data_IF_113574207017
#
_entry.id   IF_113574207017
#
_cell.length_a   1.000
_cell.length_b   1.000
_cell.length_c   1.000
_cell.angle_alpha   90.00
_cell.angle_beta   90.00
_cell.angle_gamma   90.00
#
_symmetry.space_group_name_H-M   'P 1'
#
loop_
_entity.id
_entity.type
_entity.pdbx_description
1 polymer ?
#
# COMPACT_ATOMS: atom_id res chain seq x y z
N UNK A 1 14.90 -29.13 37.42
CA UNK A 1 14.71 -30.28 36.16
C UNK A 1 13.42 -29.91 36.30
N UNK A 2 12.14 -29.28 35.12
CA UNK A 2 10.66 -29.52 35.43
C UNK A 2 10.32 -29.82 34.25
N UNK A 3 9.13 -30.89 33.94
CA UNK A 3 9.00 -30.83 32.50
C UNK A 3 7.38 -30.35 32.18
N UNK A 4 7.25 -30.82 31.05
CA UNK A 4 6.12 -29.60 30.59
C UNK A 4 4.55 -29.97 30.37
N UNK A 5 4.40 -28.45 30.47
CA UNK A 5 2.65 -28.78 30.15
C UNK A 5 1.96 -27.93 29.06
N UNK A 6 0.85 -28.84 28.41
CA UNK A 6 0.70 -29.33 27.28
C UNK A 6 -0.39 -28.05 26.69
N UNK A 7 -0.43 -27.92 25.15
CA UNK A 7 -1.24 -27.89 24.42
C UNK A 7 -2.62 -27.32 24.93
N UNK A 8 -3.06 -25.73 24.14
CA UNK A 8 -4.18 -25.55 23.68
C UNK A 8 -5.06 -24.35 22.99
N UNK A 9 -5.48 -24.66 21.02
CA UNK A 9 -5.46 -23.84 20.51
C UNK A 9 -6.68 -23.09 20.89
N UNK A 10 -6.86 -21.61 20.33
CA UNK A 10 -8.36 -21.10 20.43
C UNK A 10 -7.87 -19.88 19.58
N UNK A 11 -7.79 -19.73 17.96
CA UNK A 11 -8.96 -18.77 17.01
C UNK A 11 -10.32 -18.67 17.60
N UNK A 12 -10.65 -18.32 17.75
CA UNK A 12 -11.55 -16.94 16.52
C UNK A 12 -11.71 -15.13 16.61
N UNK A 13 -11.41 -14.37 15.84
CA UNK A 13 -12.87 -14.00 15.13
C UNK A 13 -11.98 -12.83 14.03
N UNK A 14 -13.13 -12.59 13.48
CA UNK A 14 -13.01 -11.94 12.02
C UNK A 14 -13.74 -10.62 12.14
N UNK A 15 -13.14 -9.79 11.20
CA UNK A 15 -13.93 -8.40 11.27
C UNK A 15 -14.49 -6.84 12.17
N UNK A 16 -14.19 -5.48 11.24
CA UNK A 16 -13.80 -5.36 10.81
C UNK A 16 -12.91 -3.97 10.88
N UNK A 17 -12.31 -2.99 10.10
CA UNK A 17 -11.63 -2.03 10.13
C UNK A 17 -11.28 -1.30 9.23
N UNK A 18 -12.22 -1.37 8.79
CA UNK A 18 -12.05 0.06 7.20
C UNK A 18 -11.71 1.55 7.70
N UNK A 19 -10.43 1.55 7.86
CA UNK A 19 -10.20 3.26 7.40
C UNK A 19 -11.09 3.87 6.68
N UNK A 20 -12.15 4.65 6.54
CA UNK A 20 -13.11 5.16 5.82
C UNK A 20 -12.19 5.97 4.57
N UNK A 21 -12.09 6.26 3.68
CA UNK A 21 -11.87 6.98 2.21
C UNK A 21 -11.73 8.16 2.68
N UNK A 22 -10.55 8.81 2.88
CA UNK A 22 -10.54 10.76 3.18
C UNK A 22 -10.17 10.74 0.93
N UNK A 23 -11.32 10.85 0.47
CA UNK A 23 -10.82 11.13 -0.75
C UNK A 23 -10.54 12.62 -0.49
N UNK A 24 -9.20 13.18 -0.78
CA UNK A 24 -8.68 14.37 -1.36
C UNK A 24 -7.96 14.37 -2.68
N UNK A 25 -8.54 15.03 -3.37
CA UNK A 25 -8.14 16.07 -4.70
C UNK A 25 -7.25 17.08 -4.26
N UNK A 26 -6.26 16.84 -4.21
CA UNK A 26 -5.58 17.98 -3.67
C UNK A 26 -3.44 17.68 -3.47
N UNK A 27 -3.19 17.51 -4.79
CA UNK A 27 -1.54 17.32 -4.61
C UNK A 27 -1.00 18.73 -4.60
N UNK A 28 -0.81 18.73 -3.29
CA UNK A 28 -0.01 19.77 -2.42
C UNK A 28 0.93 19.22 -2.48
N UNK A 29 2.43 19.60 -3.50
CA UNK A 29 3.23 19.48 -3.83
C UNK A 29 4.16 20.14 -3.21
N UNK A 30 4.03 19.54 -1.64
CA UNK A 30 5.18 19.32 -0.56
C UNK A 30 5.82 18.43 -0.17
N UNK A 31 7.13 18.28 -1.12
CA UNK A 31 8.45 17.21 -0.44
C UNK A 31 8.34 16.06 0.15
N UNK A 32 7.00 15.83 0.36
CA UNK A 32 6.61 14.22 1.27
C UNK A 32 7.24 12.97 0.56
N UNK A 33 8.30 13.09 1.56
CA UNK A 33 8.92 11.71 1.16
C UNK A 33 8.18 10.59 1.44
N UNK A 34 7.58 10.19 0.49
CA UNK A 34 6.37 8.98 -0.50
C UNK A 34 7.18 7.75 -0.32
N UNK A 35 8.45 7.39 -0.09
CA UNK A 35 9.31 6.41 -0.07
C UNK A 35 8.44 5.22 0.88
N UNK A 36 7.87 4.27 1.28
CA UNK A 36 7.36 3.42 1.75
C UNK A 36 6.41 3.79 1.82
N UNK A 37 5.74 4.67 1.64
CA UNK A 37 4.31 4.89 1.93
C UNK A 37 3.01 3.83 1.22
N UNK A 38 1.92 3.58 2.03
CA UNK A 38 0.80 2.53 1.15
C UNK A 38 0.69 3.14 -0.15
N UNK A 39 -0.14 2.24 -1.28
CA UNK A 39 -0.90 2.69 -2.09
C UNK A 39 -1.39 1.70 -2.51
N UNK A 40 -2.77 1.98 -3.21
CA UNK A 40 -3.53 0.79 -3.40
C UNK A 40 -3.40 0.56 -5.12
N UNK A 41 -3.84 -0.07 -5.78
CA UNK A 41 -3.98 -0.64 -7.21
C UNK A 41 -5.66 -0.38 -7.15
N UNK A 42 -6.11 -0.15 -8.39
CA UNK A 42 -7.27 0.28 -8.98
C UNK A 42 -8.04 -0.43 -10.11
N UNK A 43 -9.22 -0.76 -10.11
CA UNK A 43 -9.54 -1.71 -11.55
C UNK A 43 -10.14 -0.84 -11.94
N UNK A 44 -8.98 -0.45 -13.09
CA UNK A 44 -9.55 0.46 -13.92
C UNK A 44 -11.17 0.05 -15.05
N UNK A 45 -11.30 -0.99 -15.19
CA UNK A 45 -12.58 -1.67 -16.24
C UNK A 45 -13.99 -0.95 -14.98
N UNK A 46 -13.92 -0.73 -13.94
CA UNK A 46 -15.11 -0.25 -13.35
C UNK A 46 -15.21 1.28 -12.95
N UNK A 47 -15.52 1.71 -14.21
CA UNK A 47 -15.34 3.34 -13.81
C UNK A 47 -16.02 3.62 -12.90
N UNK A 48 -17.37 3.01 -12.46
CA UNK A 48 -18.69 3.51 -11.47
C UNK A 48 -18.18 3.04 -9.90
N UNK A 49 -17.23 2.72 -10.00
CA UNK A 49 -16.63 1.90 -8.64
C UNK A 49 -15.37 1.98 -8.36
N UNK A 50 -14.85 2.50 -7.27
CA UNK A 50 -13.46 2.59 -7.08
C UNK A 50 -13.25 0.81 -6.44
N UNK A 51 -13.09 -0.04 -6.73
CA UNK A 51 -12.42 -1.31 -6.50
C UNK A 51 -11.09 -1.71 -6.13
N UNK A 52 -10.62 -1.84 -5.60
CA UNK A 52 -9.21 -2.08 -5.05
C UNK A 52 -8.63 -3.48 -5.49
N UNK A 53 -8.06 -3.68 -5.93
CA UNK A 53 -7.51 -4.92 -6.36
C UNK A 53 -6.23 -5.38 -5.72
N UNK A 54 -5.37 -4.51 -5.79
CA UNK A 54 -4.13 -4.71 -4.66
C UNK A 54 -3.92 -3.39 -3.66
N UNK A 55 -2.56 -4.08 -2.99
CA UNK A 55 -1.93 -2.65 -2.06
C UNK A 55 -0.63 -3.26 -2.04
N UNK A 56 0.28 -2.20 -2.47
CA UNK A 56 1.66 -1.83 -2.57
C UNK A 56 2.54 -0.73 -1.31
N UNK A 57 3.44 -0.80 -1.93
CA UNK A 57 4.11 0.36 -1.18
C UNK A 57 5.27 1.02 -2.34
N UNK A 58 5.32 2.00 -1.65
CA UNK A 58 6.14 2.78 -2.83
C UNK A 58 7.48 2.67 -2.66
N UNK A 59 8.59 1.94 -3.60
CA UNK A 59 9.71 1.61 -3.14
C UNK A 59 11.17 2.81 -2.98
N UNK A 60 10.35 3.72 -4.59
CA UNK A 60 11.17 5.20 -4.67
C UNK A 60 10.55 6.18 -5.44
N UNK A 61 10.65 7.59 -4.87
CA UNK A 61 10.45 8.34 -5.57
C UNK A 61 11.30 8.94 -6.23
N UNK A 62 12.72 8.76 -5.93
CA UNK A 62 13.73 9.31 -7.30
C UNK A 62 13.45 9.02 -8.77
N UNK A 63 13.41 10.46 -9.22
CA UNK A 63 13.10 10.72 -10.40
C UNK A 63 14.26 10.09 -11.57
N UNK A 64 15.41 9.67 -11.07
CA UNK A 64 16.88 9.60 -11.90
C UNK A 64 16.90 6.93 -11.25
N UNK A 65 15.91 7.07 -10.57
CA UNK A 65 16.04 5.39 -10.48
C UNK A 65 15.34 4.81 -11.66
N UNK A 66 15.75 3.31 -12.06
CA UNK A 66 15.53 3.11 -13.13
C UNK A 66 14.61 1.83 -13.06
N UNK A 67 13.55 1.39 -14.25
CA UNK A 67 12.83 0.86 -14.35
C UNK A 67 13.32 -0.16 -15.65
N UNK A 68 13.39 -1.74 -14.94
CA UNK A 68 14.19 -2.37 -16.25
C UNK A 68 15.73 -1.05 -16.44
N UNK A 69 15.19 -0.25 -17.76
CA UNK A 69 16.79 0.72 -17.93
C UNK A 69 16.45 1.94 -18.37
N UNK A 70 15.39 2.58 -18.24
CA UNK A 70 14.37 4.15 -18.46
C UNK A 70 14.33 4.45 -17.01
N UNK A 71 14.92 5.85 -17.05
CA UNK A 71 14.12 6.54 -15.73
C UNK A 71 12.80 6.57 -15.25
N UNK A 72 12.39 6.89 -14.02
CA UNK A 72 11.27 6.93 -13.74
C UNK A 72 10.40 8.61 -14.59
N UNK A 73 11.86 9.39 -14.13
CA UNK A 73 10.88 11.08 -14.82
C UNK A 73 10.32 11.81 -13.44
N UNK A 74 9.81 13.11 -13.65
CA UNK A 74 9.27 13.46 -12.18
C UNK A 74 7.88 13.17 -12.51
N UNK A 75 7.49 13.16 -11.07
CA UNK A 75 6.00 12.96 -10.34
C UNK A 75 5.48 11.33 -10.97
N UNK A 76 6.68 10.74 -10.92
CA UNK A 76 6.48 8.81 -11.22
C UNK A 76 7.01 8.52 -9.40
N UNK A 77 6.40 7.16 -9.77
CA UNK A 77 6.72 6.58 -8.79
C UNK A 77 7.01 5.31 -8.98
N UNK A 78 7.70 4.64 -7.93
CA UNK A 78 8.02 3.19 -8.68
C UNK A 78 7.47 2.21 -6.78
N UNK A 79 6.56 1.28 -7.40
CA UNK A 79 5.48 0.75 -6.47
C UNK A 79 6.51 -0.74 -6.38
#
# INVERSE_FOLDING_TARGET
MSTPFDSQSNTPIETPHTPQSQQGSGAIFSDANLENAQCELLNWCLFEKEEVVAKGKIATTDPYSKVHHVPLGIDCWKV
#
